data_IF_844564538372
#
_entry.id   IF_844564538372
#
_cell.length_a   1.000
_cell.length_b   1.000
_cell.length_c   1.000
_cell.angle_alpha   90.00
_cell.angle_beta   90.00
_cell.angle_gamma   90.00
#
_symmetry.space_group_name_H-M   'P 1'
#
loop_
_entity.id
_entity.type
_entity.pdbx_description
1 polymer ?
#
# COMPACT_ATOMS: atom_id res chain seq x y z
N UNK A 1 25.10 -11.41 -35.08
CA UNK A 1 24.41 -11.16 -33.48
C UNK A 1 23.65 -10.54 -33.11
N UNK A 2 22.27 -10.80 -33.71
CA UNK A 2 21.12 -9.64 -33.81
C UNK A 2 20.96 -9.94 -31.84
N UNK A 3 21.38 -8.92 -31.29
CA UNK A 3 20.93 -8.75 -29.94
C UNK A 3 19.74 -8.24 -29.85
N UNK A 4 18.68 -9.37 -29.25
CA UNK A 4 16.86 -8.91 -28.96
C UNK A 4 17.08 -8.04 -27.39
N UNK A 5 16.38 -6.80 -27.80
CA UNK A 5 16.04 -5.41 -27.05
C UNK A 5 15.38 -6.01 -26.21
N UNK A 6 15.31 -6.40 -25.03
CA UNK A 6 14.43 -6.73 -24.12
C UNK A 6 13.76 -5.40 -23.85
N UNK A 7 12.61 -5.56 -24.28
CA UNK A 7 11.76 -4.32 -23.59
C UNK A 7 10.91 -4.45 -22.69
N UNK A 8 11.71 -3.62 -21.52
CA UNK A 8 11.22 -3.58 -20.12
C UNK A 8 9.77 -2.74 -20.42
N UNK A 9 8.94 -3.71 -20.64
CA UNK A 9 7.49 -2.93 -20.34
C UNK A 9 6.98 -2.81 -18.93
N UNK A 10 6.83 -1.86 -18.30
CA UNK A 10 6.52 -1.90 -16.84
C UNK A 10 5.22 -2.46 -16.52
N UNK A 11 5.06 -3.79 -15.55
CA UNK A 11 4.09 -4.57 -15.52
C UNK A 11 3.28 -3.00 -14.70
N UNK A 12 2.36 -2.49 -15.21
CA UNK A 12 1.19 -1.94 -14.46
C UNK A 12 0.83 -2.34 -13.13
N UNK A 13 1.31 -2.29 -11.88
CA UNK A 13 0.62 -2.71 -10.25
C UNK A 13 -0.97 -2.24 -10.86
N UNK A 14 -1.55 -3.38 -10.51
CA UNK A 14 -3.33 -3.24 -10.70
C UNK A 14 -3.92 -2.96 -9.19
N UNK A 15 -3.90 -1.39 -8.92
CA UNK A 15 -4.41 -0.56 -7.46
C UNK A 15 -5.71 -0.96 -7.77
N UNK A 16 -6.39 -1.51 -8.79
CA UNK A 16 -7.96 -1.59 -9.37
C UNK A 16 -9.00 -2.28 -7.94
N UNK A 17 -9.66 -1.71 -8.06
CA UNK A 17 -11.18 -2.54 -7.19
C UNK A 17 -11.08 -3.75 -7.69
N UNK A 18 -11.32 -4.15 -8.80
CA UNK A 18 -10.92 -5.77 -9.05
C UNK A 18 -9.49 -6.61 -8.98
N UNK A 19 -8.89 -5.81 -8.48
CA UNK A 19 -7.25 -6.68 -8.19
C UNK A 19 -7.18 -6.44 -6.50
N UNK A 20 -8.18 -6.02 -5.69
CA UNK A 20 -8.05 -6.09 -4.17
C UNK A 20 -8.89 -7.61 -3.98
N UNK A 21 -8.36 -8.38 -3.09
CA UNK A 21 -8.98 -9.65 -2.30
C UNK A 21 -9.41 -9.20 -1.24
N UNK A 22 -10.76 -8.83 -1.05
CA UNK A 22 -11.54 -9.08 0.58
C UNK A 22 -10.97 -10.34 1.17
N UNK A 23 -10.48 -10.27 2.53
CA UNK A 23 -9.98 -11.01 3.62
C UNK A 23 -10.63 -10.53 4.62
N UNK A 24 -10.68 -11.35 5.82
CA UNK A 24 -11.05 -11.15 7.04
C UNK A 24 -9.75 -10.07 7.82
N UNK A 25 -9.08 -9.75 7.21
CA UNK A 25 -7.99 -8.66 7.52
C UNK A 25 -8.36 -7.34 6.77
N UNK A 26 -9.07 -7.35 5.78
CA UNK A 26 -8.95 -5.82 5.29
C UNK A 26 -10.60 -5.95 4.90
N UNK A 27 -11.24 -6.74 5.18
CA UNK A 27 -12.96 -6.40 4.71
C UNK A 27 -13.16 -5.48 5.50
N UNK A 28 -12.91 -4.78 6.81
CA UNK A 28 -13.16 -3.69 7.67
C UNK A 28 -13.06 -2.14 7.16
N UNK A 29 -11.72 -2.61 6.69
CA UNK A 29 -11.15 -1.13 6.20
C UNK A 29 -11.62 -0.72 4.96
N UNK A 30 -11.95 -2.00 3.63
CA UNK A 30 -12.51 -2.10 2.46
C UNK A 30 -13.91 -1.28 2.78
N UNK A 31 -14.81 -1.28 3.77
CA UNK A 31 -16.04 -1.37 3.93
C UNK A 31 -16.39 0.38 4.32
N UNK A 32 -15.23 0.52 5.33
CA UNK A 32 -15.04 2.11 5.70
C UNK A 32 -14.25 2.98 4.59
N UNK A 33 -13.64 2.68 3.73
CA UNK A 33 -13.36 3.20 2.67
C UNK A 33 -14.27 3.23 1.02
N UNK A 34 -15.16 2.27 1.43
CA UNK A 34 -16.32 2.25 0.68
C UNK A 34 -17.60 3.56 0.78
N UNK A 35 -16.97 3.60 2.30
CA UNK A 35 -18.34 4.70 2.66
C UNK A 35 -18.36 5.93 3.02
N UNK A 36 -17.07 6.47 2.21
CA UNK A 36 -15.70 7.48 2.09
C UNK A 36 -16.87 9.28 2.42
N UNK A 37 -18.43 8.70 1.98
CA UNK A 37 -18.74 9.81 2.25
C UNK A 37 -19.65 10.32 2.86
N UNK A 38 -19.54 9.20 3.90
CA UNK A 38 -20.05 9.28 5.30
C UNK A 38 -19.22 9.73 6.32
N UNK A 39 -18.00 9.68 5.99
CA UNK A 39 -17.23 9.42 7.05
C UNK A 39 -16.77 10.80 7.90
N UNK A 40 -17.04 11.00 8.92
CA UNK A 40 -17.00 12.02 10.18
C UNK A 40 -15.84 13.31 10.06
N UNK A 41 -16.57 14.16 9.70
CA UNK A 41 -15.81 15.99 8.86
C UNK A 41 -15.02 15.30 7.76
N UNK A 42 -15.10 14.57 6.91
CA UNK A 42 -14.50 13.71 5.95
C UNK A 42 -13.10 12.99 5.75
N UNK A 43 -12.91 12.34 7.20
CA UNK A 43 -11.71 12.13 7.83
C UNK A 43 -11.80 10.31 7.83
N UNK A 44 -10.89 9.61 7.44
CA UNK A 44 -10.08 8.43 7.84
C UNK A 44 -8.55 8.33 8.19
N UNK A 45 -8.36 7.43 8.83
CA UNK A 45 -7.19 6.58 8.87
C UNK A 45 -7.28 5.51 8.93
N UNK A 46 -6.47 5.03 7.12
CA UNK A 46 -6.16 3.49 7.61
C UNK A 46 -4.62 3.34 8.27
N UNK A 47 -4.89 2.20 9.28
CA UNK A 47 -3.80 1.95 10.11
C UNK A 47 -3.83 0.46 10.05
N UNK A 48 -2.58 -0.18 10.00
CA UNK A 48 -1.88 -1.14 9.41
C UNK A 48 -0.74 -1.88 9.81
N UNK A 49 0.12 -2.70 9.68
CA UNK A 49 1.59 -2.92 9.17
C UNK A 49 2.17 -2.65 8.16
N UNK A 50 3.36 -2.56 7.95
CA UNK A 50 3.50 -2.79 6.40
C UNK A 50 3.57 -3.68 5.19
N UNK A 51 2.75 -3.56 4.40
CA UNK A 51 2.03 -4.47 3.33
C UNK A 51 1.11 -4.63 3.55
N UNK A 52 0.01 -4.66 4.45
CA UNK A 52 -1.00 -5.14 4.78
C UNK A 52 -2.13 -4.58 3.60
N UNK A 53 -2.20 -3.49 2.24
CA UNK A 53 -2.55 -3.00 1.66
C UNK A 53 -3.40 -1.85 1.84
N UNK A 54 -2.76 -0.99 2.92
CA UNK A 54 -3.00 0.30 2.59
C UNK A 54 -3.28 0.97 1.63
N UNK A 55 -2.25 1.27 0.81
CA UNK A 55 -2.19 2.19 -0.27
C UNK A 55 -2.63 1.41 -1.68
N UNK A 56 -2.98 0.31 -1.40
CA UNK A 56 -4.12 -0.23 -2.23
C UNK A 56 -5.24 0.19 -2.37
N UNK A 57 -6.05 0.15 -0.98
CA UNK A 57 -7.21 0.86 -0.45
C UNK A 57 -7.07 2.76 -0.93
N UNK A 58 -6.28 3.49 -0.84
CA UNK A 58 -6.06 4.57 -0.94
C UNK A 58 -6.59 4.79 -2.43
N UNK A 59 -5.46 3.86 -3.02
CA UNK A 59 -5.65 3.95 -4.57
C UNK A 59 -7.09 4.36 -5.09
N UNK A 60 -7.88 2.64 -4.55
CA UNK A 60 -9.02 2.55 -4.91
C UNK A 60 -9.82 3.48 -4.96
N UNK A 61 -9.54 4.61 -3.54
CA UNK A 61 -10.32 5.73 -3.27
C UNK A 61 -10.53 6.80 -4.35
N UNK A 62 -8.55 6.65 -4.57
CA UNK A 62 -8.46 8.17 -5.54
C UNK A 62 -9.02 7.76 -6.97
N UNK A 63 -9.46 6.63 -7.22
CA UNK A 63 -9.76 6.42 -8.43
C UNK A 63 -11.33 6.87 -8.59
N UNK A 64 -12.23 6.44 -7.25
CA UNK A 64 -13.48 7.42 -7.32
C UNK A 64 -13.37 8.36 -6.97
N UNK A 65 -12.56 9.20 -6.89
CA UNK A 65 -12.34 10.95 -5.77
C UNK A 65 -11.68 11.75 -6.39
N UNK A 66 -10.37 11.32 -7.29
CA UNK A 66 -9.57 12.45 -7.88
C UNK A 66 -9.21 12.55 -7.02
N UNK A 67 -8.46 11.92 -6.20
CA UNK A 67 -7.61 12.43 -4.80
C UNK A 67 -6.28 12.78 -5.27
N UNK A 68 -5.82 14.19 -4.41
CA UNK A 68 -4.49 14.36 -4.70
C UNK A 68 -3.33 13.50 -3.99
N UNK A 69 -2.54 12.74 -4.23
CA UNK A 69 -1.49 11.96 -3.30
C UNK A 69 -0.65 13.00 -3.17
N UNK A 70 -0.21 13.15 -1.32
CA UNK A 70 0.94 14.24 -1.02
C UNK A 70 2.51 12.85 -0.11
N UNK A 71 3.18 13.09 0.04
CA UNK A 71 3.89 12.30 0.61
C UNK A 71 4.56 13.63 1.81
N UNK A 72 4.19 13.23 3.39
CA UNK A 72 5.26 14.03 4.10
C UNK A 72 6.25 15.31 3.92
N UNK A 73 6.71 14.82 2.75
CA UNK A 73 8.47 15.70 2.75
C UNK A 73 7.75 16.44 2.26
N UNK A 74 7.05 16.52 0.80
CA UNK A 74 6.41 17.71 -0.07
C UNK A 74 5.03 18.71 0.44
N UNK A 75 4.30 18.12 1.68
CA UNK A 75 3.47 18.18 1.99
C UNK A 75 3.39 20.42 2.23
N UNK A 76 4.39 20.69 2.92
CA UNK A 76 4.70 22.02 3.08
C UNK A 76 4.88 22.81 1.98
N UNK A 77 5.87 22.29 0.57
CA UNK A 77 5.60 22.95 -0.30
C UNK A 77 4.36 22.72 -1.26
N UNK A 78 3.48 21.74 -1.50
CA UNK A 78 2.42 21.72 -1.90
C UNK A 78 0.77 22.12 -1.40
N UNK A 79 1.40 22.58 0.10
CA UNK A 79 -0.03 23.11 0.41
C UNK A 79 -1.16 24.04 -0.02
N UNK A 80 -0.17 25.32 -0.43
CA UNK A 80 -0.79 26.53 -1.21
C UNK A 80 -1.75 26.23 -2.52
N UNK A 81 -1.24 24.96 -3.33
CA UNK A 81 -1.96 24.36 -4.45
C UNK A 81 -3.23 23.72 -3.87
N UNK A 82 -3.48 22.90 -3.01
CA UNK A 82 -4.79 22.21 -2.48
C UNK A 82 -5.30 22.96 -2.21
N UNK A 83 -7.00 22.71 -3.21
CA UNK A 83 -8.38 23.70 -2.78
C UNK A 83 -8.50 22.82 -1.72
N UNK A 84 -9.33 23.71 -1.09
CA UNK A 84 -10.50 23.39 -0.18
C UNK A 84 -11.59 22.30 0.35
N UNK A 85 -12.09 22.15 -0.69
CA UNK A 85 -12.88 21.09 -1.53
C UNK A 85 -11.95 19.60 -1.86
N UNK A 86 -10.59 20.07 -1.57
CA UNK A 86 -9.96 18.44 -2.52
C UNK A 86 -10.13 17.18 -1.65
N UNK A 87 -9.80 16.14 -2.38
CA UNK A 87 -9.78 14.58 -2.17
C UNK A 87 -8.42 14.67 -1.68
N UNK A 88 -7.86 14.29 -0.36
CA UNK A 88 -6.38 14.29 -0.73
C UNK A 88 -5.79 12.69 0.53
N UNK A 89 -4.37 12.45 -0.12
CA UNK A 89 -4.14 11.19 0.41
C UNK A 89 -3.06 11.84 1.00
N UNK A 90 -2.25 11.17 2.45
CA UNK A 90 -1.15 11.07 2.59
C UNK A 90 -0.59 9.98 3.27
N UNK A 91 -0.05 9.20 2.39
CA UNK A 91 0.93 7.95 2.37
C UNK A 91 1.93 8.18 3.34
N UNK A 92 1.85 7.19 4.61
CA UNK A 92 3.13 7.18 5.10
C UNK A 92 3.13 8.43 6.21
N UNK A 93 2.00 8.55 6.81
CA UNK A 93 1.35 9.84 8.04
C UNK A 93 2.39 10.34 8.93
N UNK A 94 2.63 8.64 9.63
CA UNK A 94 3.60 8.42 10.90
C UNK A 94 5.01 9.48 10.39
N UNK A 95 5.56 10.06 9.23
CA UNK A 95 6.83 10.46 9.00
C UNK A 95 6.64 11.95 9.00
N UNK A 96 5.51 12.50 9.36
CA UNK A 96 5.19 14.21 9.54
C UNK A 96 6.02 14.63 10.54
N UNK A 97 6.53 13.76 11.55
CA UNK A 97 6.71 14.68 13.02
C UNK A 97 8.25 15.55 12.64
N UNK A 98 8.43 16.90 12.73
CA UNK A 98 9.50 17.67 13.13
C UNK A 98 9.12 18.72 11.71
N UNK A 99 8.68 18.19 10.97
CA UNK A 99 8.91 18.88 9.53
C UNK A 99 8.06 19.52 9.31
N UNK A 100 6.78 19.03 8.90
CA UNK A 100 5.79 19.48 7.96
C UNK A 100 4.59 19.66 9.11
N UNK A 101 4.37 19.23 10.02
CA UNK A 101 3.52 19.26 11.37
C UNK A 101 2.19 20.40 11.35
N UNK A 102 3.03 21.28 11.36
CA UNK A 102 2.30 22.46 10.83
C UNK A 102 1.80 22.62 9.65
N UNK A 103 2.74 22.33 8.36
CA UNK A 103 1.28 22.31 7.11
C UNK A 103 0.73 20.78 7.63
N UNK A 104 0.70 19.76 8.19
CA UNK A 104 -0.83 18.85 8.19
C UNK A 104 -1.86 19.49 8.91
N UNK A 105 -1.33 20.20 9.96
CA UNK A 105 -2.55 21.05 10.46
C UNK A 105 -3.37 22.16 9.88
N UNK A 106 -2.67 22.68 9.06
CA UNK A 106 -2.85 23.88 8.04
C UNK A 106 -3.93 23.14 7.11
N UNK A 107 -3.41 22.16 6.36
CA UNK A 107 -4.22 20.97 5.62
C UNK A 107 -5.78 20.80 6.38
N UNK A 108 -5.48 19.62 7.39
CA UNK A 108 -6.60 19.43 7.66
C UNK A 108 -7.47 20.55 8.29
N UNK A 109 -7.60 21.67 8.80
CA UNK A 109 -7.73 23.21 9.01
C UNK A 109 -8.96 23.49 8.04
N UNK A 110 -8.25 23.38 6.35
CA UNK A 110 -8.51 24.18 5.45
C UNK A 110 -9.39 23.19 4.28
N UNK A 111 -9.68 21.81 5.11
CA UNK A 111 -10.09 20.65 3.90
C UNK A 111 -11.87 20.83 4.60
N UNK A 112 -11.97 21.34 6.08
CA UNK A 112 -13.23 21.27 6.32
C UNK A 112 -13.80 22.48 6.25
N UNK A 113 -15.12 22.58 5.77
CA UNK A 113 -15.90 20.53 5.76
C UNK A 113 -16.20 20.35 4.12
N UNK A 114 -15.11 20.73 3.58
CA UNK A 114 -16.06 20.45 1.94
C UNK A 114 -14.78 19.13 1.26
N UNK A 115 -13.58 19.86 1.91
CA UNK A 115 -12.45 18.64 1.54
C UNK A 115 -12.73 17.43 2.21
N UNK A 116 -11.98 16.61 1.71
CA UNK A 116 -11.80 14.74 2.70
C UNK A 116 -10.18 14.55 2.58
N UNK A 117 -9.85 13.62 3.84
CA UNK A 117 -8.30 13.17 4.03
C UNK A 117 -8.06 12.03 4.09
N UNK A 118 -7.66 11.25 3.52
CA UNK A 118 -7.18 9.62 4.21
C UNK A 118 -5.90 9.86 4.60
N UNK A 119 -5.73 9.33 5.76
CA UNK A 119 -4.24 9.14 5.84
C UNK A 119 -3.75 7.51 6.12
N UNK A 120 -2.54 7.24 5.80
CA UNK A 120 -2.24 5.99 5.62
C UNK A 120 -1.03 5.89 6.60
N UNK A 121 -0.93 5.23 7.64
CA UNK A 121 0.01 5.18 8.70
C UNK A 121 0.49 3.72 9.17
N UNK A 122 1.52 3.11 9.74
CA UNK A 122 1.79 2.23 10.32
C UNK A 122 2.09 1.91 11.54
N UNK A 123 1.83 3.27 12.21
CA UNK A 123 1.71 3.42 13.69
C UNK A 123 0.77 4.04 14.27
N UNK A 124 0.17 4.33 15.10
CA UNK A 124 -1.21 5.69 15.72
C UNK A 124 -0.34 6.45 15.94
N UNK A 125 -1.36 8.36 15.94
CA UNK A 125 -1.05 8.91 15.74
C UNK A 125 0.00 9.57 17.29
N UNK A 126 -0.36 8.88 18.45
CA UNK A 126 0.19 9.43 19.33
C UNK A 126 1.66 8.10 19.55
N UNK A 127 2.53 7.52 18.99
CA UNK A 127 3.24 7.18 18.33
C UNK A 127 4.21 7.98 17.14
N UNK A 128 3.50 9.37 16.34
CA UNK A 128 4.77 9.88 15.84
C UNK A 128 5.47 10.48 16.19
N UNK A 129 5.31 11.36 17.12
CA UNK A 129 6.47 11.89 18.25
C UNK A 129 6.28 13.17 17.74
N UNK A 130 4.56 13.67 17.78
CA UNK A 130 3.98 14.67 17.63
C UNK A 130 4.61 16.05 18.53
N UNK A 131 5.15 17.20 17.77
CA UNK A 131 5.56 18.38 18.80
C UNK A 131 4.00 19.66 19.07
N UNK A 132 3.13 19.46 18.22
CA UNK A 132 1.98 19.65 17.94
C UNK A 132 0.96 19.09 18.66
N UNK A 133 0.55 19.49 20.29
CA UNK A 133 -0.95 19.21 21.19
C UNK A 133 -2.30 19.08 20.39
N UNK A 134 -2.33 20.18 19.39
CA UNK A 134 -3.81 20.37 18.64
C UNK A 134 -3.96 19.80 17.83
N UNK A 135 -2.67 19.40 16.97
CA UNK A 135 -2.71 18.74 15.48
C UNK A 135 -2.30 16.84 16.20
N UNK A 136 -2.10 16.29 17.72
CA UNK A 136 -2.14 15.38 17.69
C UNK A 136 -3.58 14.66 18.30
N UNK A 137 -4.18 15.63 19.26
CA UNK A 137 -5.59 15.30 19.12
C UNK A 137 -6.68 15.27 18.55
N UNK A 138 -6.61 16.05 17.16
CA UNK A 138 -7.41 16.29 16.36
C UNK A 138 -7.16 14.87 15.65
N UNK A 139 -5.91 14.75 15.30
CA UNK A 139 -5.70 13.06 14.55
C UNK A 139 -6.13 11.69 15.31
N UNK A 140 -5.81 12.05 16.90
CA UNK A 140 -6.51 11.29 17.56
C UNK A 140 -7.99 10.80 17.49
N UNK A 141 -8.45 11.96 17.45
CA UNK A 141 -9.87 11.78 16.99
C UNK A 141 -10.74 11.45 15.71
N UNK A 142 -9.46 10.74 14.71
CA UNK A 142 -10.22 10.84 13.48
C UNK A 142 -10.91 9.31 13.62
N UNK A 143 -11.93 9.21 12.75
CA UNK A 143 -12.18 7.42 12.91
C UNK A 143 -10.81 6.96 12.03
N UNK A 144 -10.36 5.38 12.79
CA UNK A 144 -9.62 4.46 12.06
C UNK A 144 -10.20 3.13 11.61
N UNK A 145 -9.95 2.96 10.31
CA UNK A 145 -9.96 1.87 9.92
C UNK A 145 -8.79 0.68 9.64
N UNK A 146 -8.54 -0.50 10.61
CA UNK A 146 -7.44 -0.77 10.57
C UNK A 146 -7.72 -2.25 9.41
N UNK A 147 -5.97 -2.89 9.17
CA UNK A 147 -5.62 -3.69 8.60
C UNK A 147 -4.85 -4.19 9.03
N UNK A 148 -5.25 -5.92 9.23
CA UNK A 148 -4.56 -6.76 10.06
C UNK A 148 -3.28 -7.01 8.68
N UNK A 149 -2.44 -7.61 9.12
CA UNK A 149 -1.34 -8.41 8.81
C UNK A 149 -2.16 -9.83 7.80
N UNK A 150 -1.55 -9.87 6.22
CA UNK A 150 -2.36 -10.89 5.79
C UNK A 150 -2.29 -12.42 5.82
N UNK A 151 -3.72 -12.57 5.92
CA UNK A 151 -3.89 -13.79 6.06
C UNK A 151 -2.83 -14.86 4.84
N UNK A 152 -2.86 -16.52 5.51
CA UNK A 152 -2.70 -17.14 4.09
C UNK A 152 -3.05 -17.38 2.89
N UNK A 153 -4.43 -17.04 3.21
CA UNK A 153 -5.60 -17.27 2.15
C UNK A 153 -5.06 -15.86 1.24
N UNK A 154 -5.35 -15.06 1.76
CA UNK A 154 -4.86 -13.35 0.85
C UNK A 154 -3.62 -13.73 0.32
N UNK A 155 -2.59 -14.35 1.17
CA UNK A 155 -1.07 -14.34 0.43
C UNK A 155 -0.78 -15.34 -0.61
N UNK A 156 -2.06 -16.60 -0.89
CA UNK A 156 -2.08 -17.45 -1.78
C UNK A 156 -2.95 -16.44 -2.76
N UNK A 157 -4.27 -15.97 -2.51
CA UNK A 157 -4.44 -15.55 -3.93
C UNK A 157 -3.48 -13.98 -3.82
N UNK A 158 -3.35 -13.80 -3.46
CA UNK A 158 -2.17 -12.61 -4.21
C UNK A 158 -1.05 -13.15 -5.00
N UNK A 159 -0.42 -14.25 -4.40
CA UNK A 159 0.50 -15.18 -5.04
C UNK A 159 0.05 -15.37 -6.53
N UNK A 160 -1.18 -15.96 -6.31
CA UNK A 160 -1.77 -16.56 -7.90
C UNK A 160 -2.06 -15.70 -8.64
N UNK A 161 -2.67 -14.63 -8.11
CA UNK A 161 -2.83 -13.38 -8.98
C UNK A 161 -1.45 -12.93 -9.98
N UNK A 162 -0.56 -12.92 -8.68
CA UNK A 162 0.73 -11.94 -9.61
C UNK A 162 1.63 -12.70 -10.64
N UNK A 163 1.63 -14.21 -10.45
CA UNK A 163 1.94 -14.99 -11.31
C UNK A 163 0.89 -15.00 -12.75
N UNK A 164 -0.19 -15.15 -12.39
CA UNK A 164 -1.29 -14.77 -13.52
C UNK A 164 -1.18 -13.59 -14.86
N UNK A 165 -0.86 -12.41 -13.42
CA UNK A 165 -0.50 -11.03 -14.56
C UNK A 165 0.49 -11.23 -15.09
N UNK A 166 1.65 -12.02 -14.61
CA UNK A 166 3.04 -12.04 -15.56
C UNK A 166 2.82 -13.08 -16.62
N UNK A 167 1.62 -13.79 -16.33
CA UNK A 167 1.46 -15.07 -17.64
C UNK A 167 2.59 -15.92 -17.18
N UNK A 168 3.26 -16.09 -15.84
CA UNK A 168 3.81 -17.42 -15.51
C UNK A 168 3.43 -18.42 -15.26
N UNK A 169 3.45 -19.24 -16.15
CA UNK A 169 3.07 -20.99 -16.00
C UNK A 169 3.84 -21.46 -14.27
N UNK A 170 3.18 -21.52 -13.10
CA UNK A 170 3.64 -22.11 -11.87
C UNK A 170 3.30 -23.36 -11.97
N UNK A 171 4.35 -24.16 -11.23
CA UNK A 171 3.61 -25.27 -10.99
C UNK A 171 2.80 -25.27 -9.67
N UNK A 172 1.85 -26.23 -9.42
CA UNK A 172 0.86 -26.44 -8.79
C UNK A 172 1.19 -25.93 -7.03
N UNK A 173 2.24 -26.67 -6.70
CA UNK A 173 2.93 -26.46 -5.66
C UNK A 173 3.90 -25.66 -5.09
N UNK A 174 4.17 -24.33 -6.09
CA UNK A 174 5.10 -23.21 -5.77
C UNK A 174 4.22 -22.33 -5.10
N UNK A 175 2.94 -21.83 -4.61
CA UNK A 175 2.33 -21.16 -3.67
C UNK A 175 2.48 -21.53 -2.28
N UNK A 176 1.90 -22.74 -2.79
CA UNK A 176 2.02 -23.74 -1.01
C UNK A 176 3.28 -24.00 -0.25
N UNK A 177 4.59 -23.88 -1.00
CA UNK A 177 6.35 -23.94 -1.15
C UNK A 177 6.55 -22.48 -0.27
N UNK A 178 6.49 -21.12 -1.05
CA UNK A 178 6.31 -19.63 -0.66
C UNK A 178 5.65 -19.23 0.29
N UNK A 179 4.67 -19.96 0.75
CA UNK A 179 4.00 -19.12 2.03
C UNK A 179 4.48 -19.19 3.41
N UNK A 180 4.81 -20.16 3.57
CA UNK A 180 5.55 -20.48 4.95
C UNK A 180 6.93 -19.86 4.83
N UNK A 181 7.43 -19.42 4.19
CA UNK A 181 9.05 -19.17 3.80
C UNK A 181 9.20 -17.64 3.57
N UNK A 182 8.46 -17.03 3.56
CA UNK A 182 7.89 -15.60 2.41
C UNK A 182 7.43 -15.07 4.04
N UNK A 183 8.13 -13.40 4.20
CA UNK A 183 7.71 -12.39 5.08
C UNK A 183 5.82 -12.58 4.86
N UNK A 184 5.29 -12.21 5.76
CA UNK A 184 3.65 -11.89 5.84
C UNK A 184 3.27 -10.88 5.54
N UNK A 185 3.76 -10.28 4.05
CA UNK A 185 2.82 -9.14 3.65
C UNK A 185 2.94 -9.25 2.69
N UNK A 186 1.92 -8.45 1.38
CA UNK A 186 1.74 -8.16 0.16
C UNK A 186 2.89 -7.70 -0.71
N UNK A 187 3.90 -6.77 0.00
CA UNK A 187 4.85 -6.11 -0.65
C UNK A 187 6.07 -7.41 -0.38
N UNK A 188 6.25 -7.92 0.04
CA UNK A 188 7.28 -9.43 0.11
C UNK A 188 6.85 -10.09 -1.27
N UNK A 189 5.38 -10.77 -0.85
CA UNK A 189 4.73 -11.53 -2.10
C UNK A 189 5.34 -10.79 -3.68
N UNK A 190 5.13 -9.62 -4.05
CA UNK A 190 5.25 -8.76 -4.87
C UNK A 190 6.74 -8.60 -5.03
N UNK A 191 7.70 -8.49 -4.19
CA UNK A 191 9.21 -8.79 -4.44
C UNK A 191 9.25 -9.86 -4.78
N UNK A 192 8.84 -11.02 -4.46
CA UNK A 192 9.56 -12.21 -4.37
C UNK A 192 8.65 -12.65 -6.00
N UNK A 193 7.74 -12.22 -5.93
CA UNK A 193 7.30 -12.94 -7.73
C UNK A 193 7.91 -12.20 -8.80
N UNK A 194 8.60 -11.03 -8.27
CA UNK A 194 9.18 -9.78 -9.67
C UNK A 194 10.46 -10.32 -9.71
N UNK A 195 11.18 -11.07 -8.18
CA UNK A 195 12.65 -11.38 -8.35
C UNK A 195 12.69 -12.87 -8.84
N UNK A 196 11.47 -13.69 -8.81
CA UNK A 196 11.93 -15.25 -9.37
C UNK A 196 11.64 -14.85 -11.32
N UNK A 197 10.46 -13.48 -11.60
CA UNK A 197 10.43 -13.48 -13.13
C UNK A 197 11.61 -13.10 -13.58
N UNK A 198 12.67 -12.23 -12.86
CA UNK A 198 13.67 -11.36 -13.36
C UNK A 198 14.91 -12.54 -13.73
N UNK A 199 14.55 -13.83 -12.55
CA UNK A 199 15.87 -14.46 -12.44
C UNK A 199 15.75 -15.43 -13.63
N UNK A 200 14.06 -16.08 -13.73
CA UNK A 200 13.64 -16.82 -14.77
C UNK A 200 14.30 -16.65 -15.96
N UNK A 201 14.03 -15.07 -16.77
CA UNK A 201 14.38 -14.48 -17.78
C UNK A 201 15.53 -14.32 -17.63
N UNK A 202 16.35 -14.14 -17.28
CA UNK A 202 17.49 -14.00 -17.02
C UNK A 202 18.49 -15.35 -17.27
N UNK A 203 17.98 -16.37 -16.52
CA UNK A 203 18.48 -17.59 -17.08
C UNK A 203 17.86 -18.49 -18.48
N UNK A 204 16.75 -17.77 -19.05
CA UNK A 204 16.30 -18.77 -19.85
C UNK A 204 15.71 -20.19 -19.18
N UNK A 205 14.76 -19.93 -18.15
CA UNK A 205 14.57 -21.54 -17.30
C UNK A 205 13.11 -20.88 -16.44
N UNK A 206 12.42 -21.83 -16.16
CA UNK A 206 10.94 -22.00 -15.91
C UNK A 206 11.42 -21.41 -14.57
N UNK A 207 10.21 -20.71 -13.95
CA UNK A 207 9.99 -20.69 -12.57
C UNK A 207 9.51 -22.51 -12.13
N UNK A 208 10.43 -22.63 -11.05
CA UNK A 208 10.56 -23.68 -10.32
C UNK A 208 10.61 -23.94 -9.06
N UNK A 209 10.22 -24.57 -7.89
CA UNK A 209 10.92 -24.67 -6.86
C UNK A 209 12.36 -24.64 -6.59
N UNK A 210 12.95 -25.31 -7.10
CA UNK A 210 14.29 -24.92 -6.43
C UNK A 210 14.81 -23.85 -7.23
N UNK A 211 14.26 -22.45 -8.05
CA UNK A 211 14.43 -21.65 -8.55
C UNK A 211 14.14 -20.42 -7.07
N UNK A 212 12.91 -20.77 -6.68
CA UNK A 212 12.36 -20.25 -5.57
C UNK A 212 13.60 -20.51 -4.37
N UNK A 213 13.47 -22.03 -3.85
CA UNK A 213 14.82 -22.17 -2.68
C UNK A 213 16.07 -20.98 -3.36
N UNK A 214 16.34 -20.98 -4.16
CA UNK A 214 17.77 -19.91 -4.40
C UNK A 214 17.37 -18.94 -4.42
N UNK A 215 15.72 -18.26 -4.88
CA UNK A 215 16.04 -16.80 -4.42
C UNK A 215 15.58 -16.49 -2.87
N UNK A 216 14.90 -17.50 -2.03
CA UNK A 216 14.89 -17.14 -0.56
C UNK A 216 16.23 -17.82 0.01
N UNK A 217 16.90 -18.07 -0.21
CA UNK A 217 18.40 -18.63 0.21
C UNK A 217 19.24 -17.53 0.53
N UNK A 218 19.34 -16.82 -0.49
CA UNK A 218 20.12 -15.47 -0.93
C UNK A 218 19.34 -14.10 -0.12
N UNK A 219 18.21 -13.90 0.35
CA UNK A 219 17.69 -13.47 1.38
C UNK A 219 17.58 -12.93 2.48
N UNK A 220 18.04 -14.03 3.15
CA UNK A 220 18.62 -14.66 4.43
C UNK A 220 19.74 -14.39 4.66
N UNK A 221 20.75 -13.64 3.62
CA UNK A 221 22.13 -13.50 3.73
C UNK A 221 22.67 -12.18 4.22
N UNK A 222 21.64 -11.05 4.14
CA UNK A 222 21.92 -9.53 4.18
C UNK A 222 21.28 -9.07 5.44
#
# INVERSE_FOLDING_TARGET
MTGQLAFDLPVREGFGRADFYPSPANAAALAAVDQWRNWPDGRLLLLGPAGSGKSHLAHIWAAETGAIWISPNHLSDQLADIPANASVILDGAERIAGQSETALFYLYNRLIPHGRLLLNANTPPRDWGLGLPDLLSRLQSMPVARLEAPDDDLLAAVLVKLLADRQIAAPANLVTYLLPRMERSIAAARALIATLDARALANHRPITRQLAAEVLDLGDGE
#
